data_IF_183923134734
#
_entry.id   IF_183923134734
#
_cell.length_a   1.000
_cell.length_b   1.000
_cell.length_c   1.000
_cell.angle_alpha   90.00
_cell.angle_beta   90.00
_cell.angle_gamma   90.00
#
_symmetry.space_group_name_H-M   'P 1'
#
loop_
_entity.id
_entity.type
_entity.pdbx_description
1 polymer ?
#
# COMPACT_ATOMS: atom_id res chain seq x y z
N UNK A 1 -25.39 -7.27 7.75
CA UNK A 1 -25.23 -7.92 8.49
C UNK A 1 -23.53 -8.87 8.29
N UNK A 2 -23.41 -9.54 7.72
CA UNK A 2 -22.22 -10.25 7.01
C UNK A 2 -20.89 -9.65 7.78
N UNK A 3 -20.61 -8.45 7.25
CA UNK A 3 -19.47 -7.85 7.76
C UNK A 3 -19.18 -7.39 9.50
N UNK A 4 -20.56 -7.39 9.73
CA UNK A 4 -20.70 -6.90 11.43
C UNK A 4 -20.37 -8.42 12.24
N UNK A 5 -20.88 -9.39 11.60
CA UNK A 5 -20.46 -10.93 12.11
C UNK A 5 -18.79 -11.30 11.92
N UNK A 6 -18.90 -10.90 10.73
CA UNK A 6 -16.73 -11.14 10.40
C UNK A 6 -16.23 -10.12 11.79
N UNK A 7 -16.47 -8.80 12.04
CA UNK A 7 -15.50 -8.15 12.81
C UNK A 7 -15.90 -8.81 14.21
N UNK A 8 -16.97 -9.27 14.68
CA UNK A 8 -16.67 -9.87 15.80
C UNK A 8 -16.10 -10.91 16.27
N UNK A 9 -16.41 -12.16 14.99
CA UNK A 9 -15.55 -13.10 14.90
C UNK A 9 -13.44 -12.99 15.23
N UNK A 10 -13.74 -11.68 14.17
CA UNK A 10 -12.22 -11.95 14.61
C UNK A 10 -11.41 -10.28 15.71
N UNK A 11 -12.51 -10.05 16.07
CA UNK A 11 -12.39 -9.69 17.49
C UNK A 11 -12.12 -10.73 18.62
N UNK A 12 -13.12 -12.06 18.77
CA UNK A 12 -13.20 -12.87 19.36
C UNK A 12 -11.58 -13.50 19.24
N UNK A 13 -10.91 -14.05 18.39
CA UNK A 13 -9.78 -14.74 17.75
C UNK A 13 -8.97 -13.91 18.26
N UNK A 14 -9.28 -12.21 19.30
CA UNK A 14 -7.88 -11.17 19.14
C UNK A 14 -7.44 -10.48 18.22
N UNK A 15 -8.20 -10.43 16.95
CA UNK A 15 -7.83 -9.83 16.00
C UNK A 15 -7.69 -7.97 16.59
N UNK A 16 -6.80 -7.03 16.01
CA UNK A 16 -6.86 -5.76 16.12
C UNK A 16 -8.26 -5.62 14.95
N UNK A 17 -9.36 -4.72 14.82
CA UNK A 17 -10.46 -4.79 14.00
C UNK A 17 -10.52 -3.06 13.72
N UNK A 18 -10.59 -3.22 12.39
CA UNK A 18 -11.11 -1.19 11.78
C UNK A 18 -12.16 -1.40 11.46
N UNK A 19 -13.06 -0.65 10.80
CA UNK A 19 -14.12 -0.53 9.71
C UNK A 19 -14.18 1.04 8.92
N UNK A 20 -14.33 0.88 7.99
CA UNK A 20 -14.39 2.14 6.83
C UNK A 20 -16.44 2.20 6.91
N UNK A 21 -16.68 3.06 7.08
CA UNK A 21 -18.16 3.66 6.89
C UNK A 21 -18.28 4.81 6.80
N UNK A 22 -19.45 5.31 5.71
CA UNK A 22 -20.02 6.47 5.17
C UNK A 22 -21.19 6.84 6.19
N UNK A 23 -21.48 6.05 6.60
CA UNK A 23 -23.01 6.29 7.80
C UNK A 23 -22.89 6.46 9.50
N UNK A 24 -22.47 7.68 10.09
CA UNK A 24 -22.08 7.77 11.67
C UNK A 24 -22.88 6.86 12.19
N UNK A 25 -24.09 6.40 12.00
CA UNK A 25 -24.96 5.85 12.86
C UNK A 25 -24.52 4.40 12.20
N UNK A 26 -23.95 3.66 12.18
CA UNK A 26 -23.28 2.31 11.48
C UNK A 26 -23.46 1.62 12.63
N UNK A 27 -23.84 0.48 12.94
CA UNK A 27 -23.54 -0.77 14.13
C UNK A 27 -22.51 -1.36 13.73
N UNK A 28 -21.20 -1.08 13.08
CA UNK A 28 -19.77 -1.38 12.36
C UNK A 28 -19.31 -0.85 13.56
N UNK A 29 -19.24 0.71 13.81
CA UNK A 29 -18.58 1.54 14.63
C UNK A 29 -18.38 0.82 15.99
N UNK A 30 -19.79 0.25 16.52
CA UNK A 30 -19.64 -0.39 17.66
C UNK A 30 -18.56 -1.94 17.95
N UNK A 31 -18.73 -2.26 16.57
CA UNK A 31 -17.97 -3.46 16.37
C UNK A 31 -16.61 -3.74 16.60
N UNK A 32 -15.79 -2.63 16.12
CA UNK A 32 -14.71 -2.26 15.72
C UNK A 32 -13.64 -1.51 16.63
N UNK A 33 -12.71 -1.93 17.00
CA UNK A 33 -11.46 -1.00 17.78
C UNK A 33 -11.19 0.15 17.00
N UNK A 34 -11.17 0.67 16.04
CA UNK A 34 -10.86 1.88 15.13
C UNK A 34 -12.21 1.84 14.06
N UNK A 35 -12.86 3.01 14.39
CA UNK A 35 -14.02 3.68 12.78
C UNK A 35 -13.54 4.50 12.25
N UNK A 36 -13.07 4.71 10.92
CA UNK A 36 -13.16 5.67 9.78
C UNK A 36 -14.75 6.29 9.62
N UNK A 37 -15.36 7.50 9.86
CA UNK A 37 -16.28 7.45 9.55
C UNK A 37 -16.07 8.80 8.33
N UNK A 38 -16.51 8.44 7.37
CA UNK A 38 -16.33 9.73 6.05
C UNK A 38 -17.78 10.02 5.39
N UNK A 39 -17.94 11.16 6.09
CA UNK A 39 -19.80 11.71 5.98
C UNK A 39 -19.82 12.00 4.23
N UNK A 40 -19.75 11.41 3.12
CA UNK A 40 -20.34 11.60 2.12
C UNK A 40 -21.38 12.82 1.98
N UNK A 41 -22.61 12.59 3.14
CA UNK A 41 -23.81 13.39 2.15
C UNK A 41 -24.41 12.15 1.72
N UNK A 42 -25.70 12.35 1.00
CA UNK A 42 -26.44 11.88 0.02
C UNK A 42 -25.69 11.64 -1.09
N UNK A 43 -26.30 10.67 -1.80
CA UNK A 43 -25.68 9.82 -2.86
C UNK A 43 -26.61 10.87 -4.21
N UNK A 44 -26.40 10.81 -5.29
CA UNK A 44 -27.31 11.63 -6.30
C UNK A 44 -27.94 10.67 -6.49
N UNK A 45 -27.96 9.15 -6.87
CA UNK A 45 -29.19 8.46 -6.82
C UNK A 45 -29.35 8.04 -5.83
N UNK A 46 -30.33 8.20 -4.60
CA UNK A 46 -30.64 7.57 -3.85
C UNK A 46 -30.25 5.86 -3.57
N UNK A 47 -29.76 5.27 -2.22
CA UNK A 47 -28.81 4.38 -2.11
C UNK A 47 -27.99 3.33 -3.06
N UNK A 48 -27.62 4.18 -4.50
CA UNK A 48 -26.33 4.01 -5.22
C UNK A 48 -25.00 4.35 -4.84
N UNK A 49 -24.43 3.73 -3.50
CA UNK A 49 -23.68 3.97 -2.43
C UNK A 49 -21.93 3.73 -3.05
N UNK A 50 -22.39 3.15 -4.52
CA UNK A 50 -20.93 3.17 -5.75
C UNK A 50 -20.20 4.51 -6.06
N UNK A 51 -20.78 5.70 -6.17
CA UNK A 51 -20.55 7.09 -6.26
C UNK A 51 -19.42 7.21 -5.16
N UNK A 52 -20.29 8.79 -4.37
CA UNK A 52 -19.43 9.26 -3.27
C UNK A 52 -18.87 8.43 -2.08
N UNK A 53 -19.91 7.46 -1.56
CA UNK A 53 -19.15 6.51 -0.23
C UNK A 53 -17.84 5.55 -1.29
N UNK A 54 -18.49 4.87 -1.99
CA UNK A 54 -17.77 4.36 -2.86
C UNK A 54 -16.13 4.70 -3.28
N UNK A 55 -16.29 5.79 -3.61
CA UNK A 55 -15.09 6.54 -3.72
C UNK A 55 -14.58 7.17 -2.70
N UNK A 56 -15.19 7.56 -1.46
CA UNK A 56 -14.39 7.74 0.03
C UNK A 56 -13.86 6.96 0.44
N UNK A 57 -14.23 5.68 0.29
CA UNK A 57 -13.82 4.31 1.31
C UNK A 57 -12.15 3.91 -0.19
N UNK A 58 -12.60 3.75 -1.48
CA UNK A 58 -10.89 3.65 -1.88
C UNK A 58 -10.62 4.61 -1.51
N UNK A 59 -10.44 6.28 -1.36
CA UNK A 59 -9.27 7.08 -1.08
C UNK A 59 -8.74 6.77 0.04
N UNK A 60 -9.29 6.32 1.46
CA UNK A 60 -8.84 6.14 2.52
C UNK A 60 -8.44 4.74 2.11
N UNK A 61 -8.67 3.43 1.83
CA UNK A 61 -8.37 2.45 1.36
C UNK A 61 -6.48 2.61 0.85
N UNK A 62 -6.74 3.35 0.09
CA UNK A 62 -5.47 4.02 -0.67
C UNK A 62 -4.34 4.37 -0.03
N UNK A 63 -5.02 5.60 1.18
CA UNK A 63 -4.16 6.53 1.91
C UNK A 63 -3.64 5.41 2.77
N UNK A 64 -4.05 4.66 3.34
CA UNK A 64 -3.77 3.66 4.42
C UNK A 64 -2.78 2.59 3.97
N UNK A 65 -2.82 2.22 3.03
CA UNK A 65 -1.90 0.97 2.18
C UNK A 65 -0.83 1.90 2.03
N UNK A 66 -1.19 3.18 1.29
CA UNK A 66 0.57 4.03 1.05
C UNK A 66 0.89 4.34 2.19
N UNK A 67 0.28 4.81 3.55
CA UNK A 67 1.23 5.36 4.31
C UNK A 67 1.95 3.91 5.46
N UNK A 68 1.54 2.60 5.37
CA UNK A 68 1.78 1.60 5.73
C UNK A 68 3.06 1.15 5.05
N UNK A 69 2.98 1.26 3.65
CA UNK A 69 4.52 0.80 3.48
C UNK A 69 5.46 1.69 3.31
N UNK A 70 5.05 3.13 3.47
CA UNK A 70 5.86 4.26 4.06
C UNK A 70 6.82 4.06 5.28
N UNK A 71 5.77 4.00 6.17
CA UNK A 71 6.14 3.52 7.44
C UNK A 71 7.03 2.22 7.59
N UNK A 72 6.66 1.58 6.83
CA UNK A 72 7.71 -0.04 6.47
C UNK A 72 8.53 0.19 5.77
N UNK A 73 9.04 1.38 5.15
CA UNK A 73 10.46 1.74 5.47
C UNK A 73 10.30 1.22 3.44
N UNK A 74 9.27 0.72 2.84
CA UNK A 74 9.47 0.48 1.57
C UNK A 74 9.32 1.31 0.63
N UNK A 75 9.08 2.57 0.74
CA UNK A 75 9.07 3.78 0.08
C UNK A 75 10.49 5.00 -0.03
N UNK A 76 11.12 5.35 -0.57
CA UNK A 76 12.09 5.97 -0.63
C UNK A 76 12.01 7.22 -1.65
N UNK A 77 12.02 8.53 -1.30
CA UNK A 77 11.39 9.69 -2.11
C UNK A 77 9.54 9.25 -2.34
N UNK A 78 10.00 9.26 -3.64
CA UNK A 78 8.12 9.03 -4.35
C UNK A 78 8.30 7.49 -4.71
N UNK A 79 9.75 6.50 -4.61
CA UNK A 79 9.58 5.40 -4.85
C UNK A 79 9.43 4.43 -4.69
N UNK A 80 8.92 3.38 -4.75
CA UNK A 80 8.79 1.66 -4.27
C UNK A 80 10.07 1.19 -4.34
N UNK A 81 10.57 0.65 -3.30
CA UNK A 81 12.48 -0.16 -3.12
C UNK A 81 12.07 -1.25 -3.19
N UNK A 82 10.81 -2.09 -2.33
CA UNK A 82 10.85 -3.20 -2.62
C UNK A 82 9.75 -4.03 -3.42
N UNK A 83 10.34 -4.32 -4.22
CA UNK A 83 9.86 -4.69 -5.50
C UNK A 83 10.06 -6.36 -6.17
N UNK A 84 8.71 -6.81 -5.86
CA UNK A 84 8.76 -8.25 -5.96
C UNK A 84 8.68 -8.36 -7.54
N UNK A 85 10.15 -8.81 -8.08
CA UNK A 85 10.18 -8.93 -9.63
C UNK A 85 9.36 -10.08 -10.51
N UNK A 86 8.35 -10.05 -10.40
CA UNK A 86 6.98 -11.25 -10.77
C UNK A 86 6.99 -10.88 -12.16
N UNK A 87 7.42 -10.11 -12.79
CA UNK A 87 6.73 -9.81 -14.69
C UNK A 87 8.19 -8.80 -15.00
N UNK A 88 8.16 -8.91 -16.45
CA UNK A 88 9.10 -8.03 -17.26
C UNK A 88 9.13 -6.51 -16.66
N UNK A 89 7.52 -5.98 -16.89
CA UNK A 89 7.85 -4.50 -16.52
C UNK A 89 8.22 -4.26 -14.82
N UNK A 90 8.20 -5.15 -14.01
CA UNK A 90 8.79 -4.86 -12.62
C UNK A 90 10.40 -5.15 -12.74
N UNK A 91 10.67 -5.82 -13.44
CA UNK A 91 12.10 -5.97 -13.60
C UNK A 91 12.58 -4.95 -14.10
N UNK A 92 12.40 -4.49 -15.24
CA UNK A 92 12.40 -2.83 -16.18
C UNK A 92 12.61 -2.19 -15.08
N UNK A 93 11.02 -1.47 -14.15
CA UNK A 93 10.98 -0.82 -13.54
C UNK A 93 12.51 -0.63 -12.07
N UNK A 94 12.70 -2.16 -11.68
CA UNK A 94 13.67 -1.72 -10.84
C UNK A 94 14.73 -1.72 -11.21
N UNK A 95 15.20 -1.89 -12.78
CA UNK A 95 16.34 -1.33 -13.43
C UNK A 95 16.71 -0.11 -13.23
N UNK A 96 15.32 0.28 -13.67
CA UNK A 96 15.53 2.21 -14.19
C UNK A 96 15.60 2.71 -12.30
N UNK A 97 15.47 2.08 -11.64
CA UNK A 97 15.78 2.38 -10.19
C UNK A 97 16.41 2.57 -9.93
N UNK A 98 17.63 1.47 -9.95
CA UNK A 98 18.86 1.11 -9.32
C UNK A 98 19.72 2.37 -10.55
N UNK A 99 19.30 2.37 -11.64
CA UNK A 99 20.05 3.18 -12.87
C UNK A 99 19.76 4.33 -12.44
N UNK A 100 18.91 5.37 -11.96
CA UNK A 100 18.86 6.79 -11.47
C UNK A 100 19.35 6.94 -9.86
N UNK A 101 19.05 5.97 -9.31
CA UNK A 101 19.92 5.98 -7.75
C UNK A 101 20.81 6.09 -7.68
N UNK A 102 22.03 4.59 -8.19
CA UNK A 102 23.07 4.87 -8.52
C UNK A 102 24.00 5.50 -9.40
N UNK A 103 23.14 6.31 -10.45
CA UNK A 103 24.24 6.75 -11.59
C UNK A 103 24.96 5.57 -11.94
N UNK A 104 24.25 4.43 -12.83
CA UNK A 104 25.04 3.36 -13.14
C UNK A 104 24.60 3.13 -14.64
N UNK A 105 24.98 2.64 -15.23
CA UNK A 105 24.31 1.78 -16.52
C UNK A 105 23.46 0.85 -16.51
N UNK A 106 22.44 0.02 -17.65
CA UNK A 106 21.55 -1.02 -17.54
C UNK A 106 22.24 -1.85 -17.35
N UNK A 107 23.30 -2.12 -17.74
CA UNK A 107 23.77 -3.51 -17.77
C UNK A 107 24.98 -3.65 -16.23
N UNK A 108 25.08 -2.46 -15.58
CA UNK A 108 25.69 -2.49 -14.74
C UNK A 108 24.63 -2.79 -13.15
N UNK A 109 22.90 -2.22 -13.64
CA UNK A 109 22.19 -1.65 -12.77
C UNK A 109 21.44 -3.82 -12.66
N UNK A 110 21.43 -4.79 -13.68
CA UNK A 110 21.14 -5.54 -13.72
C UNK A 110 21.77 -6.40 -13.35
N UNK A 111 23.48 -6.37 -13.33
CA UNK A 111 24.41 -7.41 -12.67
C UNK A 111 24.05 -6.98 -11.34
N UNK A 112 23.95 -6.07 -10.64
CA UNK A 112 23.61 -5.99 -9.19
C UNK A 112 22.09 -6.36 -8.71
N UNK A 113 21.73 -6.09 -9.04
CA UNK A 113 19.83 -6.86 -9.15
C UNK A 113 20.27 -8.19 -9.18
N UNK A 114 20.74 -8.81 -10.18
CA UNK A 114 21.09 -10.31 -10.05
C UNK A 114 22.22 -10.93 -8.77
N UNK A 115 22.69 -10.33 -8.52
CA UNK A 115 24.06 -10.15 -7.47
C UNK A 115 23.03 -10.20 -5.92
N UNK A 116 22.54 -8.95 -6.00
CA UNK A 116 21.22 -8.98 -4.82
C UNK A 116 19.94 -9.99 -5.05
N UNK A 117 19.80 -11.19 -5.62
CA UNK A 117 18.66 -11.17 -5.68
C UNK A 117 17.67 -10.95 -6.17
N UNK A 118 17.78 -9.95 -6.63
CA UNK A 118 16.38 -8.98 -7.19
C UNK A 118 16.02 -7.92 -6.01
N UNK A 119 16.71 -7.58 -4.71
CA UNK A 119 16.57 -6.87 -3.91
C UNK A 119 17.26 -5.08 -4.91
N UNK A 120 16.57 -4.82 -4.69
CA UNK A 120 16.49 -2.90 -5.49
C UNK A 120 17.16 -2.14 -4.19
N UNK A 121 16.54 -2.38 -3.20
CA UNK A 121 17.16 -1.75 -1.81
C UNK A 121 19.03 -1.77 -1.75
N UNK A 122 19.28 -3.34 -2.04
CA UNK A 122 20.67 -3.97 -1.43
C UNK A 122 21.58 -3.65 -2.81
N UNK A 123 20.87 -3.42 -3.98
CA UNK A 123 21.59 -3.32 -5.47
C UNK A 123 22.36 -1.63 -4.92
N UNK A 124 21.17 -0.81 -4.80
CA UNK A 124 21.46 0.45 -4.82
C UNK A 124 22.88 0.96 -3.33
N UNK A 125 22.75 0.21 -2.28
CA UNK A 125 23.49 0.22 -1.36
C UNK A 125 25.20 -0.55 -1.88
N UNK A 126 24.86 -1.29 -2.63
CA UNK A 126 26.26 -1.77 -3.00
C UNK A 126 26.76 -1.15 -3.79
N UNK A 127 26.04 -0.43 -4.93
CA UNK A 127 26.72 0.21 -5.97
C UNK A 127 27.28 1.37 -5.35
N UNK A 128 26.39 2.28 -4.06
CA UNK A 128 26.99 3.41 -3.78
C UNK A 128 27.81 3.08 -2.76
N UNK A 129 28.21 2.22 -1.77
CA UNK A 129 29.50 2.16 -1.17
C UNK A 129 30.89 1.62 -2.24
N UNK A 130 30.87 1.14 -3.44
CA UNK A 130 31.40 1.19 -4.19
C UNK A 130 31.93 2.63 -5.33
N UNK A 131 31.41 3.48 -5.19
CA UNK A 131 31.84 4.67 -5.44
C UNK A 131 32.24 5.82 -4.38
N UNK A 132 32.51 5.21 -3.37
CA UNK A 132 33.28 5.78 -2.20
C UNK A 132 34.30 5.38 -1.77
#
# INVERSE_FOLDING_TARGET
RYVREALKEARRRGAFTACITCNPNSELIACAHVAVVARTGPEVVTGSTRMKAGTAQKLILNMLSTAVMVRLGRVKGNRMVDLQLKCEKLVERARNLVMDSAGVTDAEAAKSLRQCKGSVREAIAKLKRRKM
#
